data_IF_549415937666
#
_entry.id   IF_549415937666
#
_cell.length_a   1.000
_cell.length_b   1.000
_cell.length_c   1.000
_cell.angle_alpha   90.00
_cell.angle_beta   90.00
_cell.angle_gamma   90.00
#
_symmetry.space_group_name_H-M   'P 1'
#
loop_
_entity.id
_entity.type
_entity.pdbx_description
1 polymer ?
#
# COMPACT_ATOMS: atom_id res chain seq x y z
N UNK A 1 -26.10 -5.37 20.06
CA UNK A 1 -25.36 -6.39 19.88
C UNK A 1 -26.33 -7.29 19.22
N UNK A 2 -25.65 -8.20 18.22
CA UNK A 2 -26.42 -9.26 17.58
C UNK A 2 -25.69 -10.08 17.15
N UNK A 3 -25.61 -11.56 17.40
CA UNK A 3 -24.67 -12.33 16.76
C UNK A 3 -25.03 -12.93 15.07
N UNK A 4 -26.41 -12.81 14.95
CA UNK A 4 -27.34 -13.29 13.72
C UNK A 4 -26.55 -13.11 12.43
N UNK A 5 -25.60 -11.91 12.26
CA UNK A 5 -25.09 -11.48 10.86
C UNK A 5 -23.74 -12.74 10.86
N UNK A 6 -23.31 -13.14 12.09
CA UNK A 6 -22.12 -13.74 11.85
C UNK A 6 -22.52 -15.32 12.00
N UNK A 7 -23.26 -16.17 13.07
CA UNK A 7 -23.87 -17.33 12.39
C UNK A 7 -24.39 -17.23 10.87
N UNK A 8 -24.71 -16.71 10.50
CA UNK A 8 -25.33 -16.95 9.14
C UNK A 8 -24.15 -16.64 8.06
N UNK A 9 -23.20 -16.20 8.45
CA UNK A 9 -22.10 -15.88 7.12
C UNK A 9 -21.74 -16.75 6.96
N UNK A 10 -20.41 -17.15 6.24
CA UNK A 10 -19.97 -18.21 5.56
C UNK A 10 -18.91 -18.83 6.20
N UNK A 11 -18.99 -20.48 6.39
CA UNK A 11 -17.67 -20.76 7.22
C UNK A 11 -16.51 -20.35 7.31
N UNK A 12 -15.99 -20.21 6.20
CA UNK A 12 -14.73 -19.14 6.08
C UNK A 12 -14.69 -17.96 7.04
N UNK A 13 -15.82 -17.27 7.07
CA UNK A 13 -15.59 -16.04 8.28
C UNK A 13 -15.69 -16.50 9.29
N UNK A 14 -16.66 -17.76 9.81
CA UNK A 14 -16.68 -18.31 11.10
C UNK A 14 -15.36 -18.62 11.74
N UNK A 15 -14.85 -19.27 10.74
CA UNK A 15 -13.69 -19.64 11.28
C UNK A 15 -12.49 -18.55 11.57
N UNK A 16 -12.34 -17.73 11.04
CA UNK A 16 -11.71 -16.73 10.61
C UNK A 16 -11.78 -15.80 12.08
N UNK A 17 -13.26 -15.31 12.38
CA UNK A 17 -13.07 -15.11 13.50
C UNK A 17 -13.17 -15.38 14.57
N UNK A 18 -13.12 -16.74 14.73
CA UNK A 18 -13.01 -17.97 15.45
C UNK A 18 -11.28 -17.84 16.01
N UNK A 19 -10.45 -17.35 15.11
CA UNK A 19 -9.26 -17.42 15.29
C UNK A 19 -8.37 -15.84 15.92
N UNK A 20 -9.34 -14.92 15.16
CA UNK A 20 -9.07 -13.74 15.02
C UNK A 20 -9.02 -12.83 16.43
N UNK A 21 -10.76 -13.39 16.81
CA UNK A 21 -10.81 -12.84 18.44
C UNK A 21 -10.07 -13.08 19.14
N UNK A 22 -9.69 -14.41 19.79
CA UNK A 22 -8.93 -14.99 20.57
C UNK A 22 -7.06 -14.49 20.22
N UNK A 23 -7.21 -13.99 19.10
CA UNK A 23 -6.05 -14.05 18.71
C UNK A 23 -5.68 -12.28 19.05
N UNK A 24 -6.66 -11.21 18.94
CA UNK A 24 -6.48 -10.01 19.32
C UNK A 24 -6.45 -10.28 21.24
N UNK A 25 -7.58 -10.94 21.73
CA UNK A 25 -7.81 -10.92 23.38
C UNK A 25 -5.95 -11.71 23.55
N UNK A 26 -5.72 -12.41 23.39
CA UNK A 26 -4.17 -13.42 23.65
C UNK A 26 -3.58 -12.04 23.84
N UNK A 27 -3.20 -11.61 22.38
CA UNK A 27 -2.08 -10.99 21.80
C UNK A 27 -1.87 -9.75 22.85
N UNK A 28 -3.15 -8.87 22.88
CA UNK A 28 -3.00 -7.69 23.99
C UNK A 28 -2.36 -7.91 25.37
N UNK A 29 -2.60 -9.09 26.22
CA UNK A 29 -2.78 -10.21 27.16
C UNK A 29 -1.29 -9.99 27.14
N UNK A 30 -0.24 -10.80 26.15
CA UNK A 30 0.80 -11.46 25.81
C UNK A 30 1.33 -10.01 26.01
N UNK A 31 1.06 -8.75 25.47
CA UNK A 31 2.02 -7.41 24.98
C UNK A 31 2.17 -6.75 26.00
N UNK A 32 0.86 -6.80 26.75
CA UNK A 32 0.88 -6.12 28.39
C UNK A 32 1.55 -7.01 29.50
N UNK A 33 1.84 -8.50 29.80
CA UNK A 33 2.62 -9.10 30.91
C UNK A 33 4.22 -8.99 30.79
N UNK A 34 5.10 -10.30 31.56
CA UNK A 34 6.36 -10.22 32.20
C UNK A 34 6.85 -10.92 30.70
N UNK A 35 8.03 -10.32 30.24
CA UNK A 35 8.30 -11.13 28.97
C UNK A 35 9.79 -12.07 29.34
N UNK A 36 9.50 -13.47 28.22
CA UNK A 36 10.59 -13.90 28.78
C UNK A 36 10.25 -15.23 29.62
N UNK A 37 9.51 -15.12 30.31
CA UNK A 37 9.21 -16.27 30.94
C UNK A 37 8.47 -17.39 30.51
N UNK A 38 8.93 -18.82 30.65
CA UNK A 38 7.66 -19.86 30.42
C UNK A 38 6.17 -19.86 29.84
N UNK A 39 5.83 -19.01 30.55
CA UNK A 39 4.25 -18.60 30.05
C UNK A 39 4.09 -18.26 29.11
N UNK A 40 4.69 -16.57 28.58
CA UNK A 40 5.27 -16.08 27.31
C UNK A 40 4.79 -16.81 26.19
N UNK A 41 6.27 -17.74 26.26
CA UNK A 41 6.40 -18.52 25.35
C UNK A 41 5.54 -19.64 24.90
N UNK A 42 4.61 -20.02 25.91
CA UNK A 42 3.71 -21.17 25.57
C UNK A 42 2.13 -20.00 24.66
N UNK A 43 1.93 -18.89 25.12
CA UNK A 43 1.20 -18.00 24.70
C UNK A 43 1.30 -17.67 23.42
N UNK A 44 2.86 -17.36 23.43
CA UNK A 44 3.38 -16.73 22.37
C UNK A 44 3.32 -17.68 21.00
N UNK A 45 3.48 -19.05 21.26
CA UNK A 45 3.08 -20.00 20.28
C UNK A 45 1.77 -20.45 19.80
N UNK A 46 0.79 -20.27 21.16
CA UNK A 46 -0.63 -20.02 20.60
C UNK A 46 -1.00 -19.51 19.72
N UNK A 47 -0.53 -18.11 20.39
CA UNK A 47 -0.91 -16.79 19.41
C UNK A 47 -0.62 -16.52 17.79
N UNK A 48 0.59 -17.60 17.46
CA UNK A 48 1.02 -17.31 16.18
C UNK A 48 0.16 -18.55 15.41
N UNK A 49 -0.32 -19.76 16.09
CA UNK A 49 -1.03 -20.67 15.57
C UNK A 49 -2.23 -19.78 15.14
N UNK A 50 -2.79 -19.27 15.76
CA UNK A 50 -4.17 -18.36 15.83
C UNK A 50 -3.71 -17.09 14.65
N UNK A 51 -2.55 -16.63 14.43
CA UNK A 51 -2.55 -15.42 13.48
C UNK A 51 -2.55 -16.70 11.92
N UNK A 52 -1.62 -17.65 12.27
CA UNK A 52 -1.97 -18.24 10.78
C UNK A 52 -3.17 -18.99 10.44
N UNK A 53 -4.19 -19.30 11.42
CA UNK A 53 -5.30 -19.93 10.76
C UNK A 53 -6.24 -18.90 10.30
N UNK A 54 -5.71 -17.32 10.79
CA UNK A 54 -6.38 -15.82 10.76
C UNK A 54 -6.17 -15.45 8.91
N UNK A 55 -5.12 -15.69 8.90
CA UNK A 55 -4.21 -15.79 8.05
C UNK A 55 -4.56 -16.35 6.39
N UNK A 56 -4.49 -17.82 7.13
CA UNK A 56 -4.82 -18.79 5.67
C UNK A 56 -6.40 -18.54 5.59
N UNK A 57 -7.05 -18.85 6.43
CA UNK A 57 -8.67 -18.67 6.53
C UNK A 57 -9.47 -17.12 5.73
N UNK A 58 -8.51 -16.18 5.67
CA UNK A 58 -8.93 -15.17 4.99
C UNK A 58 -8.74 -14.75 3.59
N UNK A 59 -7.65 -15.55 3.39
CA UNK A 59 -7.79 -16.22 1.90
C UNK A 59 -9.26 -16.88 1.26
N UNK A 60 -9.95 -17.07 1.72
CA UNK A 60 -11.25 -17.69 1.10
C UNK A 60 -12.52 -16.41 1.31
N UNK A 61 -12.07 -15.37 1.94
CA UNK A 61 -13.10 -14.55 2.10
C UNK A 61 -12.89 -13.35 1.42
N UNK A 62 -14.04 -13.19 0.48
CA UNK A 62 -14.07 -13.21 -1.10
C UNK A 62 -15.14 -11.71 -0.95
N UNK A 63 -15.50 -10.95 -0.32
CA UNK A 63 -16.53 -9.74 0.54
C UNK A 63 -16.21 -8.47 -0.98
N UNK A 64 -14.63 -8.25 -0.34
CA UNK A 64 -14.43 -6.87 -1.35
C UNK A 64 -13.63 -7.11 -2.87
N UNK A 65 -14.26 -7.37 -4.09
CA UNK A 65 -13.82 -8.11 -4.82
C UNK A 65 -13.39 -6.04 -6.08
N UNK A 66 -12.59 -6.20 -5.53
CA UNK A 66 -11.79 -4.74 -5.87
C UNK A 66 -10.89 -5.01 -7.58
N UNK A 67 -10.24 -6.01 -7.24
CA UNK A 67 -9.56 -6.53 -7.86
C UNK A 67 -9.78 -8.28 -8.62
N UNK A 68 -10.98 -8.39 -9.12
CA UNK A 68 -11.52 -9.69 -9.32
C UNK A 68 -12.09 -10.43 -7.93
N UNK A 69 -11.75 -11.43 -7.65
CA UNK A 69 -11.45 -12.08 -6.30
C UNK A 69 -10.15 -11.29 -5.16
N UNK A 70 -9.34 -10.67 -5.41
CA UNK A 70 -8.84 -10.13 -4.32
C UNK A 70 -9.11 -9.01 -3.68
N UNK A 71 -9.33 -8.98 -2.74
CA UNK A 71 -9.60 -7.55 -1.55
C UNK A 71 -7.81 -7.19 -1.13
N UNK A 72 -7.68 -5.49 -0.90
CA UNK A 72 -6.61 -5.37 0.20
C UNK A 72 -5.80 -5.90 1.06
N UNK A 73 -7.03 -6.26 1.68
CA UNK A 73 -7.02 -7.74 3.02
C UNK A 73 -6.27 -8.87 2.58
N UNK A 74 -6.01 -9.34 1.12
CA UNK A 74 -5.63 -10.17 1.43
C UNK A 74 -3.64 -10.09 1.09
N UNK A 75 -3.41 -8.70 0.88
CA UNK A 75 -1.95 -8.40 0.93
C UNK A 75 -1.26 -8.20 2.58
N UNK A 76 -2.54 -7.89 3.42
CA UNK A 76 -2.71 -8.06 4.95
C UNK A 76 -1.94 -9.49 5.57
N UNK A 77 -2.47 -10.49 5.03
CA UNK A 77 -2.94 -11.95 5.10
C UNK A 77 -1.66 -12.44 4.47
N UNK A 78 -0.77 -11.86 3.36
CA UNK A 78 0.83 -12.16 3.06
C UNK A 78 1.37 -12.05 3.85
N UNK A 79 1.51 -10.71 4.40
CA UNK A 79 1.80 -9.77 5.05
C UNK A 79 2.51 -10.70 6.52
N UNK A 80 1.00 -11.15 7.07
CA UNK A 80 0.61 -11.74 8.72
C UNK A 80 1.63 -13.24 8.48
N UNK A 81 1.54 -13.52 7.27
CA UNK A 81 2.54 -14.96 7.35
C UNK A 81 3.76 -14.79 6.69
N UNK A 82 4.66 -13.97 6.45
CA UNK A 82 5.85 -13.00 6.32
C UNK A 82 6.07 -13.28 7.79
N UNK A 83 5.25 -12.33 8.55
CA UNK A 83 6.04 -11.60 10.11
C UNK A 83 5.40 -12.64 10.76
N UNK A 84 5.18 -13.83 10.82
CA UNK A 84 5.05 -14.89 11.66
C UNK A 84 6.36 -15.89 11.24
N UNK A 85 6.88 -15.70 10.56
CA UNK A 85 8.37 -16.53 10.03
C UNK A 85 9.22 -15.44 10.49
N UNK A 86 9.42 -14.12 10.51
CA UNK A 86 10.06 -13.42 11.11
C UNK A 86 9.88 -13.32 12.66
N UNK A 87 8.81 -13.62 13.97
CA UNK A 87 8.38 -13.88 14.87
C UNK A 87 9.52 -15.06 15.28
N UNK A 88 9.08 -15.96 14.64
CA UNK A 88 9.75 -17.26 14.71
C UNK A 88 11.71 -17.42 14.54
N UNK A 89 11.48 -16.97 13.25
CA UNK A 89 13.15 -16.85 12.93
C UNK A 89 13.99 -15.92 13.97
N UNK A 90 13.43 -15.06 14.56
CA UNK A 90 14.25 -13.52 15.61
C UNK A 90 14.07 -14.26 17.40
N UNK A 91 13.01 -15.04 17.36
CA UNK A 91 13.53 -15.50 18.84
C UNK A 91 14.05 -16.83 18.77
N UNK A 92 14.17 -17.29 17.72
CA UNK A 92 15.58 -19.39 17.19
C UNK A 92 16.80 -18.30 17.40
N UNK A 93 16.58 -17.06 16.73
CA UNK A 93 18.39 -16.57 16.67
C UNK A 93 18.43 -15.55 18.26
N UNK A 94 17.55 -15.70 19.29
CA UNK A 94 17.92 -14.97 20.21
C UNK A 94 17.52 -13.13 19.90
N UNK A 95 17.52 -13.02 18.80
CA UNK A 95 17.51 -11.23 18.27
C UNK A 95 15.81 -11.17 18.79
N UNK A 96 16.08 -10.94 20.08
CA UNK A 96 14.73 -10.13 20.73
C UNK A 96 14.22 -8.90 20.34
N UNK A 97 15.11 -7.91 19.90
CA UNK A 97 14.89 -6.62 19.41
C UNK A 97 13.66 -6.99 18.03
N UNK A 98 14.11 -7.69 16.86
CA UNK A 98 13.29 -8.01 15.94
C UNK A 98 12.46 -8.58 16.43
N UNK A 99 12.45 -9.57 16.98
CA UNK A 99 11.63 -10.33 17.77
C UNK A 99 10.14 -9.09 18.03
N UNK A 100 10.27 -8.68 18.68
CA UNK A 100 9.42 -7.75 19.27
C UNK A 100 9.03 -6.47 18.43
N UNK A 101 9.63 -6.31 17.29
CA UNK A 101 9.33 -5.40 16.31
C UNK A 101 7.77 -6.02 15.63
N UNK A 102 8.69 -7.70 15.30
CA UNK A 102 7.54 -8.35 14.54
C UNK A 102 6.45 -9.13 14.94
N UNK A 103 6.24 -8.93 16.80
CA UNK A 103 5.03 -9.06 17.46
C UNK A 103 4.57 -7.88 16.95
N UNK A 104 5.16 -6.72 17.06
CA UNK A 104 3.92 -5.66 17.61
C UNK A 104 3.42 -4.92 15.79
N UNK A 105 4.15 -5.33 14.85
CA UNK A 105 3.94 -5.04 13.77
C UNK A 105 2.65 -6.10 13.45
N UNK A 106 2.85 -7.02 14.09
CA UNK A 106 1.66 -8.23 13.59
C UNK A 106 0.00 -7.72 14.21
N UNK A 107 0.89 -7.54 15.66
CA UNK A 107 -0.79 -6.86 16.46
C UNK A 107 -1.43 -5.90 16.18
N UNK A 108 -0.45 -4.70 16.53
CA UNK A 108 -0.85 -3.54 15.12
C UNK A 108 -1.39 -3.12 14.23
N UNK A 109 -0.72 -3.69 13.58
CA UNK A 109 -0.83 -3.51 11.53
C UNK A 109 -1.43 -4.50 11.38
N UNK A 110 -1.29 -5.79 11.90
CA UNK A 110 -2.11 -6.86 11.03
C UNK A 110 -3.69 -6.92 11.86
N UNK A 111 -3.92 -7.09 12.65
CA UNK A 111 -5.04 -7.57 14.07
C UNK A 111 -5.43 -5.83 13.82
N UNK A 112 -5.00 -4.92 14.11
CA UNK A 112 -5.47 -3.45 14.63
C UNK A 112 -5.76 -2.84 13.24
N UNK A 113 -5.01 -2.90 11.96
CA UNK A 113 -5.89 -2.37 10.78
C UNK A 113 -6.87 -3.80 10.13
N UNK A 114 -6.76 -4.76 10.29
CA UNK A 114 -7.84 -5.68 9.71
C UNK A 114 -9.09 -5.71 10.66
N UNK A 115 -8.78 -5.88 11.91
CA UNK A 115 -9.78 -4.90 12.96
C UNK A 115 -10.61 -3.78 12.59
N UNK A 116 -9.94 -2.81 12.50
CA UNK A 116 -10.51 -1.66 12.07
C UNK A 116 -11.17 -1.87 10.64
N UNK A 117 -10.86 -2.40 9.31
CA UNK A 117 -11.36 -2.86 8.42
C UNK A 117 -13.05 -3.57 8.68
N UNK A 118 -13.02 -4.10 9.74
CA UNK A 118 -14.07 -4.99 10.21
C UNK A 118 -15.13 -4.38 10.44
N UNK A 119 -15.08 -3.35 11.06
CA UNK A 119 -15.79 -2.49 11.87
C UNK A 119 -16.57 -1.16 10.56
N UNK A 120 -16.28 -1.39 10.06
CA UNK A 120 -16.65 -0.65 8.97
C UNK A 120 -18.29 -0.70 8.61
N UNK A 121 -19.03 0.68 8.44
CA UNK A 121 -20.32 0.41 8.08
C UNK A 121 -20.76 -0.53 6.90
N UNK A 122 -21.53 -1.25 6.84
CA UNK A 122 -21.57 -2.48 6.03
C UNK A 122 -20.81 -3.56 6.15
N UNK A 123 -20.16 -3.83 7.33
CA UNK A 123 -19.28 -5.07 7.18
C UNK A 123 -20.29 -5.90 8.60
N UNK A 124 -20.03 -7.41 8.16
CA UNK A 124 -20.55 -7.94 9.42
C UNK A 124 -20.10 -7.98 10.61
N UNK A 125 -18.75 -7.41 11.21
CA UNK A 125 -18.55 -7.41 12.80
C UNK A 125 -18.98 -5.85 13.00
N UNK A 126 -19.58 -5.04 12.50
CA UNK A 126 -20.19 -3.57 12.31
C UNK A 126 -21.80 -3.79 12.68
N UNK A 127 -22.61 -4.89 11.91
CA UNK A 127 -23.65 -4.91 12.40
C UNK A 127 -23.72 -5.76 13.70
N UNK A 128 -22.42 -6.77 13.84
CA UNK A 128 -22.61 -7.34 15.30
C UNK A 128 -22.53 -6.93 16.61
N UNK A 129 -22.04 -5.73 16.40
CA UNK A 129 -21.00 -4.54 17.73
C UNK A 129 -22.38 -3.19 18.01
N UNK A 130 -22.88 -2.62 16.91
CA UNK A 130 -23.47 -1.66 16.51
C UNK A 130 -24.89 -1.88 15.87
N UNK A 131 -25.31 -2.77 15.68
CA UNK A 131 -26.67 -3.67 15.14
C UNK A 131 -26.67 -2.62 13.60
N UNK A 132 -27.87 -3.29 12.63
CA UNK A 132 -28.06 -3.37 11.74
C UNK A 132 -28.90 -1.41 11.75
N UNK A 133 -29.61 -1.07 12.36
CA UNK A 133 -30.61 0.09 12.45
C UNK A 133 -29.33 1.54 12.24
N UNK A 134 -28.23 1.39 12.58
CA UNK A 134 -27.65 2.64 12.00
C UNK A 134 -27.00 2.51 10.57
N UNK A 135 -27.08 1.55 10.12
CA UNK A 135 -26.70 1.35 8.76
C UNK A 135 -27.90 2.57 7.90
N UNK A 136 -29.66 2.08 8.21
CA UNK A 136 -30.45 2.59 8.33
C UNK A 136 -31.13 4.37 8.56
N UNK A 137 -29.92 4.83 10.05
CA UNK A 137 -30.03 5.79 10.14
C UNK A 137 -29.38 6.52 9.05
N UNK A 138 -27.99 6.39 8.70
CA UNK A 138 -27.18 6.87 7.79
C UNK A 138 -27.72 7.15 6.32
N UNK A 139 -28.89 5.99 6.07
CA UNK A 139 -29.35 5.99 4.98
C UNK A 139 -30.50 6.83 4.76
N UNK A 140 -31.08 7.39 6.09
CA UNK A 140 -32.12 8.18 6.14
C UNK A 140 -31.61 9.74 6.19
N UNK A 141 -30.01 9.60 6.69
CA UNK A 141 -29.38 11.01 6.67
C UNK A 141 -29.19 11.33 5.59
N UNK A 142 -28.84 10.11 4.45
CA UNK A 142 -28.37 10.36 3.10
C UNK A 142 -29.78 11.05 2.40
N UNK A 143 -31.03 10.76 2.55
CA UNK A 143 -32.90 11.17 1.97
C UNK A 143 -32.81 12.57 2.07
N UNK A 144 -31.84 13.59 2.28
CA UNK A 144 -31.70 14.94 2.59
C UNK A 144 -31.10 15.09 1.59
N UNK A 145 -31.92 15.81 0.20
CA UNK A 145 -31.35 16.41 -1.24
C UNK A 145 -30.96 17.69 -0.73
N UNK A 146 -29.88 17.91 -0.06
CA UNK A 146 -28.67 18.67 -0.26
C UNK A 146 -28.17 18.50 -1.28
N UNK A 147 -28.17 19.46 -2.43
CA UNK A 147 -27.26 19.16 -3.81
C UNK A 147 -25.56 19.23 -3.31
N UNK A 148 -25.52 18.24 -2.84
CA UNK A 148 -24.02 17.89 -2.55
C UNK A 148 -22.96 18.49 -3.53
N UNK A 149 -22.41 19.69 -3.67
CA UNK A 149 -21.78 19.79 -4.71
C UNK A 149 -20.55 18.09 -5.11
N UNK A 150 -20.17 18.08 -6.72
CA UNK A 150 -19.78 16.79 -7.10
C UNK A 150 -18.82 16.74 -6.35
N UNK A 151 -17.80 17.35 -5.71
CA UNK A 151 -16.83 17.16 -4.63
C UNK A 151 -17.05 16.57 -3.58
N UNK A 152 -18.05 17.19 -2.55
CA UNK A 152 -18.88 16.83 -1.76
C UNK A 152 -19.44 14.95 -1.83
N UNK A 153 -19.51 14.62 -2.85
CA UNK A 153 -20.16 13.28 -4.03
C UNK A 153 -19.15 12.47 -3.83
N UNK A 154 -17.86 13.12 -4.08
CA UNK A 154 -16.58 12.37 -4.22
C UNK A 154 -16.10 11.83 -2.74
N UNK A 155 -16.04 13.00 -2.17
CA UNK A 155 -15.39 12.53 -0.54
C UNK A 155 -16.38 11.89 -0.22
N UNK A 156 -17.81 12.15 0.12
CA UNK A 156 -18.48 10.95 0.78
C UNK A 156 -18.65 9.69 0.44
N UNK A 157 -18.84 9.38 -1.13
CA UNK A 157 -18.94 7.87 -2.05
C UNK A 157 -17.36 7.43 -1.68
N UNK A 158 -16.27 8.01 -1.72
CA UNK A 158 -15.14 7.82 -1.83
C UNK A 158 -15.28 6.60 -0.38
N UNK A 159 -13.99 5.41 -0.72
CA UNK A 159 -14.28 4.15 -0.13
C UNK A 159 -13.80 4.90 1.57
N UNK A 160 -13.73 4.44 2.50
CA UNK A 160 -13.16 4.76 3.48
C UNK A 160 -11.44 4.70 3.84
N UNK A 161 -11.35 3.72 3.54
CA UNK A 161 -9.61 3.07 3.40
C UNK A 161 -9.06 3.71 2.90
N UNK A 162 -9.55 4.61 1.76
CA UNK A 162 -9.02 5.73 0.82
C UNK A 162 -7.89 6.39 1.36
N UNK A 163 -8.87 7.06 2.98
CA UNK A 163 -8.71 7.80 3.67
C UNK A 163 -6.96 7.52 4.52
N UNK A 164 -7.26 6.37 5.59
CA UNK A 164 -6.01 5.54 5.56
C UNK A 164 -4.81 5.27 4.67
N UNK A 165 -5.23 5.01 3.73
CA UNK A 165 -3.99 4.86 2.48
C UNK A 165 -3.31 6.23 1.67
N UNK A 166 -4.21 7.12 1.94
CA UNK A 166 -3.66 8.65 1.41
C UNK A 166 -2.91 8.69 2.63
N UNK A 167 -3.07 8.99 3.69
CA UNK A 167 -2.06 9.14 5.17
C UNK A 167 -0.73 8.57 5.16
N UNK A 168 -0.79 7.05 4.64
CA UNK A 168 0.28 6.36 4.30
C UNK A 168 1.21 6.60 3.62
N UNK A 169 0.57 7.20 2.27
CA UNK A 169 1.00 7.28 0.98
C UNK A 169 1.73 8.81 1.67
N UNK A 170 1.27 9.75 2.23
CA UNK A 170 1.82 11.38 2.25
C UNK A 170 2.97 10.70 3.41
N UNK A 171 2.86 10.18 4.38
CA UNK A 171 3.53 9.31 5.50
C UNK A 171 5.00 9.00 4.49
N UNK A 172 4.91 8.16 3.37
CA UNK A 172 6.02 7.45 2.86
C UNK A 172 6.37 8.43 1.73
N UNK A 173 5.47 9.28 1.90
CA UNK A 173 6.24 10.56 0.64
C UNK A 173 7.36 11.16 1.36
N UNK A 174 7.10 11.79 2.45
CA UNK A 174 7.65 12.79 3.71
C UNK A 174 8.67 12.12 4.13
N UNK A 175 8.79 10.65 4.80
CA UNK A 175 9.96 9.89 4.76
C UNK A 175 10.71 9.89 3.60
N UNK A 176 10.31 9.84 2.15
CA UNK A 176 11.44 10.12 1.00
C UNK A 176 12.05 11.23 0.65
N UNK A 177 11.85 12.41 1.75
CA UNK A 177 11.97 14.11 1.69
C UNK A 177 13.89 14.18 2.34
N UNK A 178 13.97 12.89 3.39
CA UNK A 178 14.87 12.56 4.38
C UNK A 178 16.16 12.08 3.59
N UNK A 179 17.12 12.04 3.70
CA UNK A 179 18.35 12.02 3.28
C UNK A 179 18.50 10.23 3.90
N UNK A 180 18.76 9.23 3.11
CA UNK A 180 19.00 7.73 3.39
C UNK A 180 19.65 6.92 3.38
N UNK A 181 20.82 5.97 3.80
CA UNK A 181 21.79 5.14 2.77
C UNK A 181 20.39 4.17 2.98
N UNK A 182 20.50 3.40 1.56
CA UNK A 182 19.78 2.03 1.32
C UNK A 182 20.08 1.15 0.61
N UNK A 183 19.90 -0.45 0.23
CA UNK A 183 20.63 -1.19 -0.44
C UNK A 183 20.05 -1.05 -1.59
N UNK A 184 20.77 -1.48 -3.23
CA UNK A 184 20.19 -1.07 -4.74
C UNK A 184 18.77 -1.55 -4.98
N UNK A 185 18.41 -3.03 -3.90
CA UNK A 185 17.72 -3.61 -4.61
C UNK A 185 15.89 -2.61 -3.84
N UNK A 186 16.54 -2.45 -3.24
CA UNK A 186 15.09 -1.41 -1.98
C UNK A 186 14.69 0.07 -3.18
N UNK A 187 16.27 0.35 -3.73
CA UNK A 187 15.80 1.56 -4.32
C UNK A 187 15.01 1.48 -5.84
N UNK A 188 15.13 0.34 -6.00
CA UNK A 188 14.64 -0.20 -7.52
C UNK A 188 13.15 -1.12 -7.47
N UNK A 189 12.80 -1.45 -6.04
CA UNK A 189 11.60 -2.17 -6.09
C UNK A 189 10.36 -1.18 -6.53
N UNK A 190 10.19 0.39 -5.84
CA UNK A 190 9.29 1.15 -6.17
C UNK A 190 9.34 1.42 -7.97
N UNK A 191 10.11 1.62 -8.79
CA UNK A 191 10.02 1.78 -10.39
C UNK A 191 9.81 0.58 -10.64
N UNK A 192 10.13 -0.94 -10.25
CA UNK A 192 9.80 -2.00 -10.72
C UNK A 192 8.31 -2.37 -10.59
N UNK A 193 8.04 -2.01 -9.13
CA UNK A 193 6.74 -1.84 -9.09
C UNK A 193 5.84 -1.25 -9.69
N UNK A 194 5.69 0.15 -10.06
CA UNK A 194 5.09 0.90 -11.22
C UNK A 194 5.22 0.35 -12.30
N UNK A 195 5.94 -0.22 -12.92
CA UNK A 195 6.60 -1.09 -14.48
C UNK A 195 5.34 -2.10 -14.48
N UNK A 196 5.28 -2.95 -13.26
CA UNK A 196 4.68 -4.49 -12.66
C UNK A 196 3.25 -3.60 -13.17
N UNK A 197 2.68 -2.70 -12.50
CA UNK A 197 1.80 -2.15 -12.28
C UNK A 197 0.97 -1.64 -13.60
N UNK A 198 1.23 -1.37 -13.98
CA UNK A 198 1.45 -0.11 -15.68
C UNK A 198 1.17 -1.51 -16.82
N UNK A 199 2.01 -2.51 -16.85
CA UNK A 199 2.02 -3.66 -16.98
C UNK A 199 0.14 -4.37 -17.56
N UNK A 200 0.28 -4.35 -15.73
CA UNK A 200 -0.58 -5.49 -15.71
C UNK A 200 -2.20 -4.58 -15.85
N UNK A 201 -2.29 -3.18 -15.97
CA UNK A 201 -3.32 -2.21 -16.10
C UNK A 201 -3.60 -2.20 -17.72
N UNK A 202 -2.80 -2.65 -18.48
CA UNK A 202 -2.80 -2.46 -19.86
C UNK A 202 -3.14 -3.78 -20.35
N UNK A 203 -2.53 -5.06 -19.99
CA UNK A 203 -3.33 -6.27 -20.66
C UNK A 203 -4.67 -6.30 -19.78
N UNK A 204 -5.26 -5.88 -18.39
CA UNK A 204 -6.96 -5.83 -18.23
C UNK A 204 -7.52 -4.69 -18.69
N UNK A 205 -6.79 -3.90 -19.08
CA UNK A 205 -7.69 -2.67 -20.19
C UNK A 205 -7.72 -2.99 -21.51
N UNK A 206 -7.61 -4.44 -22.10
CA UNK A 206 -7.08 -4.80 -23.67
C UNK A 206 -6.06 -3.71 -24.46
N UNK A 207 -5.35 -4.39 -25.17
CA UNK A 207 -4.58 -3.84 -25.97
C UNK A 207 -4.73 -2.81 -26.96
N UNK A 208 -5.16 -1.43 -26.77
CA UNK A 208 -5.66 -0.73 -27.70
C UNK A 208 -4.22 0.53 -28.42
N UNK A 209 -4.14 0.87 -29.73
CA UNK A 209 -3.27 1.56 -29.74
C UNK A 209 -3.08 3.02 -29.06
N UNK A 210 -4.30 3.57 -28.88
CA UNK A 210 -4.26 4.95 -27.99
C UNK A 210 -3.36 4.55 -26.61
N UNK A 211 -3.80 3.25 -26.21
CA UNK A 211 -3.48 3.10 -24.60
C UNK A 211 -2.14 2.82 -24.85
N UNK A 212 -1.30 2.42 -25.96
CA UNK A 212 -0.21 1.64 -25.76
C UNK A 212 0.88 2.91 -26.42
N UNK A 213 0.01 4.18 -26.80
CA UNK A 213 0.43 5.70 -27.54
C UNK A 213 0.56 6.23 -26.13
N UNK A 214 -0.63 6.49 -25.38
CA UNK A 214 -0.05 6.74 -24.07
C UNK A 214 0.67 6.20 -22.75
N UNK A 215 0.88 5.04 -22.98
CA UNK A 215 2.05 4.72 -21.95
C UNK A 215 3.44 5.03 -23.08
N UNK A 216 3.59 5.21 -23.85
CA UNK A 216 4.96 5.21 -24.99
C UNK A 216 5.27 6.95 -24.44
N UNK A 217 3.96 7.69 -24.57
CA UNK A 217 4.32 9.44 -24.18
C UNK A 217 4.99 9.64 -23.37
N UNK A 218 3.81 9.11 -21.98
CA UNK A 218 3.92 9.09 -20.90
C UNK A 218 5.22 8.80 -20.39
N UNK A 219 5.74 7.26 -20.64
CA UNK A 219 6.84 7.05 -20.29
C UNK A 219 8.12 7.73 -21.00
N UNK A 220 7.86 8.13 -22.05
CA UNK A 220 9.48 8.92 -22.45
C UNK A 220 9.60 10.31 -22.36
N UNK A 221 8.22 11.06 -21.82
CA UNK A 221 8.57 12.13 -21.05
C UNK A 221 8.48 12.25 -19.65
N UNK A 222 8.57 11.45 -19.21
CA UNK A 222 8.59 10.92 -17.89
C UNK A 222 10.10 10.72 -17.43
N UNK A 223 10.54 10.35 -18.31
CA UNK A 223 12.03 9.25 -18.38
C UNK A 223 13.02 10.47 -18.71
N UNK A 224 12.63 11.35 -19.49
CA UNK A 224 13.55 12.78 -20.20
C UNK A 224 13.41 13.83 -18.86
N UNK A 225 12.27 14.09 -18.66
CA UNK A 225 11.91 14.95 -17.51
C UNK A 225 12.87 14.71 -16.16
N UNK A 226 13.01 13.26 -15.59
CA UNK A 226 13.62 12.65 -14.69
C UNK A 226 15.19 12.75 -14.48
N UNK A 227 15.50 12.15 -15.91
CA UNK A 227 17.04 12.12 -16.66
C UNK A 227 17.43 13.94 -16.39
N UNK A 228 17.07 14.53 -17.12
CA UNK A 228 16.94 16.46 -16.63
C UNK A 228 17.28 16.61 -15.71
N UNK A 229 16.05 16.21 -14.67
CA UNK A 229 16.18 17.38 -13.19
C UNK A 229 17.55 16.32 -12.95
N UNK A 230 18.21 15.20 -12.83
CA UNK A 230 19.32 14.36 -12.09
C UNK A 230 20.56 14.58 -13.36
N UNK A 231 20.99 15.67 -13.98
CA UNK A 231 21.93 15.79 -14.93
C UNK A 231 23.05 16.33 -14.28
N UNK A 232 22.91 16.66 -13.04
CA UNK A 232 24.29 17.19 -12.60
C UNK A 232 24.26 16.53 -10.69
N UNK A 233 23.50 15.60 -10.66
CA UNK A 233 23.52 14.93 -9.55
C UNK A 233 24.84 13.85 -9.21
N UNK A 234 25.85 13.96 -8.06
CA UNK A 234 26.92 13.06 -8.11
C UNK A 234 26.21 12.02 -6.93
N UNK A 235 26.50 11.16 -7.56
CA UNK A 235 26.42 9.55 -6.98
C UNK A 235 27.61 8.96 -5.87
N UNK A 236 26.94 9.32 -4.65
CA UNK A 236 27.90 8.98 -3.50
C UNK A 236 27.48 6.79 -3.26
N UNK A 237 28.33 6.00 -4.01
CA UNK A 237 28.43 4.82 -3.38
C UNK A 237 29.24 4.29 -2.21
N UNK A 238 28.46 3.60 -1.20
CA UNK A 238 29.12 3.35 0.01
C UNK A 238 29.07 1.64 -0.16
N UNK A 239 30.41 1.67 0.80
CA UNK A 239 30.49 -0.02 0.72
C UNK A 239 29.56 -0.94 0.99
N UNK A 240 29.22 -2.27 0.16
CA UNK A 240 28.62 -2.87 0.56
C UNK A 240 26.93 -2.90 -0.19
N UNK A 241 27.19 -2.71 -1.71
CA UNK A 241 26.09 -2.54 -2.56
C UNK A 241 24.95 -1.47 -1.92
N UNK A 242 25.17 -0.55 -1.30
CA UNK A 242 25.00 0.63 -0.75
C UNK A 242 24.65 1.82 -1.15
N UNK A 243 23.55 3.14 -1.37
CA UNK A 243 23.91 4.68 -2.41
C UNK A 243 22.99 5.20 -0.75
N UNK A 244 23.89 6.25 -1.15
CA UNK A 244 23.14 7.46 -0.33
C UNK A 244 22.10 8.13 -1.56
N UNK A 245 20.88 7.86 -0.69
CA UNK A 245 19.88 9.37 -1.65
C UNK A 245 19.45 10.18 -0.94
N UNK A 246 19.44 11.23 -1.44
CA UNK A 246 19.38 12.28 -1.09
C UNK A 246 17.65 12.64 -0.82
N UNK A 247 17.20 13.34 -0.13
CA UNK A 247 16.11 13.81 -0.12
C UNK A 247 15.44 14.56 -1.05
N UNK A 248 14.03 14.07 -1.08
CA UNK A 248 13.46 14.92 -2.38
C UNK A 248 11.82 14.57 -2.43
N UNK A 249 11.50 16.23 -3.06
CA UNK A 249 10.00 16.74 -2.81
C UNK A 249 9.49 16.04 -4.43
N UNK A 250 10.40 15.69 -5.47
CA UNK A 250 9.56 15.33 -6.84
C UNK A 250 9.01 13.94 -6.65
N UNK A 251 9.37 13.28 -5.93
CA UNK A 251 8.93 11.34 -5.54
C UNK A 251 7.51 11.74 -4.61
N UNK A 252 7.23 12.79 -3.29
CA UNK A 252 6.11 13.15 -2.98
C UNK A 252 4.93 13.59 -3.75
N UNK A 253 5.06 14.59 -4.51
CA UNK A 253 4.27 15.23 -5.74
C UNK A 253 4.20 13.88 -6.41
N UNK A 254 5.19 13.17 -7.17
CA UNK A 254 4.58 12.21 -7.94
C UNK A 254 3.64 10.95 -7.30
N UNK A 255 3.46 10.26 -6.28
CA UNK A 255 3.21 9.38 -5.63
C UNK A 255 1.65 10.11 -5.33
N UNK A 256 1.44 11.47 -4.83
CA UNK A 256 0.13 11.83 -5.16
C UNK A 256 -0.61 12.43 -6.42
N UNK A 257 -0.20 12.84 -7.16
CA UNK A 257 -0.02 12.66 -8.64
C UNK A 257 -0.81 11.43 -9.19
N UNK A 258 -0.32 10.25 -8.90
CA UNK A 258 -0.73 9.01 -9.00
C UNK A 258 -2.05 8.63 -8.42
N UNK A 259 -1.77 8.65 -7.12
CA UNK A 259 -3.20 8.36 -6.23
C UNK A 259 -4.58 9.56 -6.89
N UNK A 260 -4.28 10.66 -6.93
CA UNK A 260 -5.15 11.52 -7.76
C UNK A 260 -5.95 11.25 -8.92
N UNK A 261 -4.78 10.77 -9.93
CA UNK A 261 -5.15 10.30 -11.27
C UNK A 261 -6.12 9.05 -11.49
N UNK A 262 -5.58 8.29 -10.35
CA UNK A 262 -6.16 6.60 -10.28
C UNK A 262 -7.58 6.98 -9.55
N UNK A 263 -7.41 8.02 -8.21
CA UNK A 263 -9.06 8.28 -7.37
C UNK A 263 -9.96 9.17 -8.68
N UNK A 264 -9.51 10.20 -9.21
CA UNK A 264 -10.51 10.52 -9.91
C UNK A 264 -10.73 9.69 -11.30
N UNK A 265 -9.87 9.02 -11.55
CA UNK A 265 -11.12 8.47 -12.52
C UNK A 265 -11.59 6.70 -12.19
N UNK A 266 -11.47 6.57 -10.82
CA UNK A 266 -12.39 6.04 -9.97
C UNK A 266 -13.77 5.96 -10.02
N UNK A 267 -13.57 7.49 -9.26
CA UNK A 267 -14.58 8.38 -9.21
C UNK A 267 -15.28 8.56 -10.28
N UNK A 268 -14.62 9.03 -11.46
CA UNK A 268 -15.58 8.86 -12.97
C UNK A 268 -16.21 7.70 -13.30
N UNK A 269 -15.83 6.72 -12.98
CA UNK A 269 -16.48 5.12 -13.40
C UNK A 269 -17.59 5.35 -12.78
N UNK A 270 -18.10 5.59 -11.15
CA UNK A 270 -18.95 5.39 -10.75
C UNK A 270 -19.84 6.64 -10.73
N UNK A 271 -19.79 7.85 -11.16
CA UNK A 271 -20.60 9.15 -11.28
C UNK A 271 -20.71 9.27 -12.84
N UNK A 272 -19.95 9.31 -13.59
CA UNK A 272 -19.85 9.83 -15.02
C UNK A 272 -19.08 9.23 -15.76
N UNK A 273 -19.44 8.10 -16.13
CA UNK A 273 -18.78 6.62 -16.84
C UNK A 273 -18.67 7.32 -18.19
N UNK A 274 -19.24 7.77 -19.22
CA UNK A 274 -19.17 8.85 -20.45
C UNK A 274 -18.16 9.71 -20.48
N UNK A 275 -17.96 10.22 -19.49
CA UNK A 275 -16.87 11.26 -19.17
C UNK A 275 -15.28 10.61 -20.14
N UNK A 276 -15.71 9.30 -19.22
CA UNK A 276 -14.29 8.16 -19.53
C UNK A 276 -14.12 8.23 -21.17
N UNK A 277 -14.99 8.22 -22.10
CA UNK A 277 -15.41 7.90 -23.62
C UNK A 277 -14.87 8.83 -24.57
N UNK A 278 -14.93 10.41 -23.82
CA UNK A 278 -14.33 11.06 -24.69
C UNK A 278 -12.86 11.17 -24.73
N UNK A 279 -12.60 11.52 -26.52
CA UNK A 279 -11.56 11.35 -26.62
C UNK A 279 -10.32 11.60 -25.73
N UNK A 280 -9.05 11.13 -25.60
CA UNK A 280 -8.30 11.57 -25.21
C UNK A 280 -8.48 11.53 -23.59
N UNK A 281 -9.25 11.55 -23.03
CA UNK A 281 -9.01 11.08 -21.51
C UNK A 281 -9.04 10.04 -20.49
N UNK A 282 -9.27 8.61 -21.81
CA UNK A 282 -9.11 7.61 -20.99
C UNK A 282 -7.46 7.67 -20.92
N UNK A 283 -6.75 8.03 -21.89
CA UNK A 283 -5.65 7.99 -22.11
C UNK A 283 -4.77 9.21 -21.06
N UNK A 284 -5.30 10.13 -20.96
CA UNK A 284 -4.55 10.91 -19.71
C UNK A 284 -4.46 10.20 -18.51
N UNK A 285 -5.61 9.60 -17.80
CA UNK A 285 -5.25 8.25 -16.89
C UNK A 285 -4.67 7.48 -16.94
N UNK A 286 -4.00 7.01 -18.04
CA UNK A 286 -2.93 6.17 -18.35
C UNK A 286 -1.84 6.87 -18.34
N UNK A 287 -1.33 7.79 -19.37
CA UNK A 287 -0.05 8.74 -19.16
C UNK A 287 0.12 9.54 -18.38
N UNK A 288 -0.43 9.58 -17.35
CA UNK A 288 -0.10 10.57 -15.90
C UNK A 288 0.49 9.57 -14.91
N UNK A 289 -0.34 9.10 -14.80
CA UNK A 289 0.54 7.66 -13.75
C UNK A 289 2.31 7.16 -14.07
N UNK A 290 1.94 6.82 -15.68
CA UNK A 290 2.65 6.23 -16.08
C UNK A 290 3.97 7.53 -16.77
N UNK A 291 3.95 8.74 -16.72
CA UNK A 291 4.93 10.04 -16.69
C UNK A 291 5.39 9.92 -15.50
N UNK A 292 4.57 9.84 -13.75
CA UNK A 292 4.97 10.06 -12.71
C UNK A 292 6.42 9.12 -12.32
N UNK A 293 5.92 7.82 -12.94
CA UNK A 293 6.63 6.42 -12.67
C UNK A 293 7.83 6.55 -13.88
N UNK A 294 7.77 7.08 -15.02
CA UNK A 294 9.39 7.47 -15.87
C UNK A 294 10.06 8.07 -14.84
N UNK A 295 9.01 9.75 -14.17
CA UNK A 295 10.40 10.45 -13.57
C UNK A 295 10.89 9.90 -12.34
N UNK A 296 10.24 9.11 -11.71
CA UNK A 296 10.65 8.21 -10.14
C UNK A 296 12.04 7.59 -11.00
N UNK A 297 11.80 6.75 -11.78
CA UNK A 297 12.58 6.00 -12.23
C UNK A 297 14.10 6.23 -12.75
N UNK A 298 13.43 7.21 -13.59
CA UNK A 298 14.93 7.75 -14.30
C UNK A 298 15.70 8.55 -13.32
N UNK A 299 15.33 9.06 -11.76
CA UNK A 299 15.89 9.38 -10.92
C UNK A 299 16.45 8.67 -9.95
N UNK A 300 15.81 7.67 -9.92
CA UNK A 300 16.09 6.14 -9.16
C UNK A 300 17.32 5.85 -9.82
N UNK A 301 17.26 5.35 -11.07
CA UNK A 301 18.64 5.28 -12.05
C UNK A 301 19.86 6.10 -11.87
N UNK A 302 19.41 7.42 -11.91
CA UNK A 302 20.09 8.06 -11.98
C UNK A 302 21.63 8.41 -10.74
N UNK A 303 20.70 8.01 -9.39
CA UNK A 303 20.91 8.10 -8.03
C UNK A 303 22.05 6.96 -7.98
N UNK A 304 21.60 5.90 -8.95
CA UNK A 304 23.01 4.45 -8.79
C UNK A 304 23.83 4.88 -9.82
N UNK A 305 23.91 5.66 -10.56
CA UNK A 305 24.71 6.02 -11.42
C UNK A 305 24.58 5.52 -12.78
N UNK A 306 23.53 5.57 -13.20
CA UNK A 306 23.41 5.22 -14.56
C UNK A 306 22.41 6.66 -14.91
N UNK A 307 22.93 7.69 -15.93
CA UNK A 307 22.31 8.95 -16.22
C UNK A 307 22.61 9.17 -17.81
N UNK A 308 22.04 8.43 -18.72
CA UNK A 308 22.51 8.97 -20.10
C UNK A 308 22.92 10.02 -20.25
N UNK A 309 21.80 11.84 -19.66
CA UNK A 309 22.32 13.08 -20.16
C UNK A 309 23.36 13.32 -19.27
N UNK A 310 24.02 12.35 -18.05
CA UNK A 310 25.62 12.98 -17.30
C UNK A 310 26.63 13.39 -18.48
N UNK A 311 26.65 14.59 -18.42
CA UNK A 311 28.33 15.09 -19.69
C UNK A 311 29.05 14.15 -18.83
N UNK A 312 29.65 13.43 -19.11
CA UNK A 312 31.22 12.98 -18.92
C UNK A 312 32.64 13.49 -18.38
N UNK A 313 32.15 14.31 -17.57
CA UNK A 313 33.18 15.50 -17.29
C UNK A 313 34.37 14.54 -16.74
N UNK A 314 34.76 14.29 -18.09
CA UNK A 314 36.68 14.11 -17.23
C UNK A 314 36.67 15.35 -16.87
N UNK A 315 36.78 15.65 -15.43
CA UNK A 315 37.93 16.74 -14.78
C UNK A 315 37.95 16.12 -13.42
N UNK A 316 39.32 15.49 -13.52
CA UNK A 316 40.07 15.02 -11.73
C UNK A 316 39.64 14.33 -11.08
N UNK A 317 40.05 12.99 -11.83
CA UNK A 317 40.54 11.74 -10.90
C UNK A 317 42.35 12.10 -11.80
N UNK A 318 43.16 12.66 -10.88
CA UNK A 318 44.58 12.68 -10.85
C UNK A 318 44.74 14.43 -10.41
N UNK A 319 46.17 14.63 -9.12
CA UNK A 319 46.85 15.90 -8.42
C UNK A 319 46.38 16.59 -7.24
N UNK A 320 45.75 15.21 -6.34
CA UNK A 320 45.87 16.53 -5.13
C UNK A 320 45.92 15.67 -3.81
N UNK A 321 46.09 14.30 -3.93
CA UNK A 321 47.21 13.23 -2.99
C UNK A 321 48.49 13.03 -3.46
N UNK A 322 49.46 13.97 -3.35
CA UNK A 322 50.61 14.09 -3.48
C UNK A 322 51.69 15.17 -2.34
#
# INVERSE_FOLDING_TARGET
MTLEPLITASPAIQFHVLAVVPAAIIGGIMLLGRKGTPAHRIVGRVWIVLMLIAALSSFFIHTIRMWSAFSPIHLLSVLTLFGAIAVVWSARRRDFTNHQRAVKSLYFGAIGIAGGFSFLPGRIMHEVVFGAAEASAATAAATVPVAASPAMQIVSAAPIWVWPLLIGLIALGVSRMRDRVMPLWRLMLLPAALTVSTFVTLLAGGLSVSGLAAVAIGLGLGLAVGWMTMRGVVTTRLAGNRVMVRGEVVSLIAILVIFASRFVKGALTGIAPDSLLAPGVAELFVAMPVFCAGVMAARALAQVGFNPLARKSRRLMLEAEC
#
